data_IF_544053134366
#
_entry.id   IF_544053134366
#
_cell.length_a   1.000
_cell.length_b   1.000
_cell.length_c   1.000
_cell.angle_alpha   90.00
_cell.angle_beta   90.00
_cell.angle_gamma   90.00
#
_symmetry.space_group_name_H-M   'P 1'
#
loop_
_entity.id
_entity.type
_entity.pdbx_description
1 polymer ?
#
# COMPACT_ATOMS: atom_id res chain seq x y z
N UNK A 1 -22.08 -0.28 9.34
CA UNK A 1 -20.71 -0.77 8.65
C UNK A 1 -19.76 0.26 8.73
N UNK A 2 -20.37 2.37 8.73
CA UNK A 2 -19.56 3.21 9.11
C UNK A 2 -18.59 3.12 10.54
N UNK A 3 -19.51 2.28 11.61
CA UNK A 3 -18.93 2.76 13.32
C UNK A 3 -18.03 1.69 12.76
N UNK A 4 -18.08 0.81 12.38
CA UNK A 4 -16.89 -0.16 12.55
C UNK A 4 -16.19 0.00 11.38
N UNK A 5 -16.05 0.61 10.72
CA UNK A 5 -15.26 1.36 9.48
C UNK A 5 -13.96 2.78 10.53
N UNK A 6 -14.85 3.11 11.42
CA UNK A 6 -14.03 3.74 11.78
C UNK A 6 -12.90 3.55 12.77
N UNK A 7 -13.74 2.29 13.35
CA UNK A 7 -13.18 1.55 14.80
C UNK A 7 -11.33 1.00 13.89
N UNK A 8 -11.75 0.18 13.06
CA UNK A 8 -10.70 -0.39 12.12
C UNK A 8 -9.18 0.76 11.63
N UNK A 9 -10.06 2.43 11.24
CA UNK A 9 -9.28 2.87 11.55
C UNK A 9 -8.65 3.54 12.51
N UNK A 10 -9.55 3.79 13.93
CA UNK A 10 -8.82 4.07 15.11
C UNK A 10 -7.67 3.16 15.31
N UNK A 11 -7.63 1.63 15.28
CA UNK A 11 -7.35 0.22 15.79
C UNK A 11 -5.54 0.41 14.96
N UNK A 12 -5.47 0.78 13.65
CA UNK A 12 -4.25 1.30 12.98
C UNK A 12 -3.54 2.35 13.15
N UNK A 13 -4.48 3.16 14.03
CA UNK A 13 -4.15 4.58 13.83
C UNK A 13 -4.00 5.15 12.60
N UNK A 14 -4.70 5.40 11.62
CA UNK A 14 -5.00 6.10 10.40
C UNK A 14 -5.20 7.61 10.27
N UNK A 15 -5.50 8.17 11.87
CA UNK A 15 -4.29 9.84 12.03
C UNK A 15 -2.94 9.77 12.00
N UNK A 16 -2.81 8.99 12.49
CA UNK A 16 -0.87 8.69 12.65
C UNK A 16 -0.44 8.66 11.18
N UNK A 17 -1.03 7.81 10.56
CA UNK A 17 -0.80 7.36 9.06
C UNK A 17 -0.85 8.73 8.14
N UNK A 18 -1.07 9.84 8.78
CA UNK A 18 -1.44 11.08 7.92
C UNK A 18 -0.42 11.98 8.17
N UNK A 19 0.23 11.42 9.40
CA UNK A 19 1.20 12.10 10.09
C UNK A 19 3.20 11.42 9.18
N UNK A 20 3.05 10.31 9.33
CA UNK A 20 4.04 9.72 7.80
C UNK A 20 4.24 10.24 6.92
N UNK A 21 4.93 11.24 6.67
CA UNK A 21 5.80 12.37 5.55
C UNK A 21 6.04 11.48 4.41
N UNK A 22 7.10 10.50 4.93
CA UNK A 22 8.09 9.31 4.24
C UNK A 22 8.26 7.62 5.07
N UNK A 23 7.33 6.80 3.89
CA UNK A 23 7.71 5.23 4.24
C UNK A 23 8.90 4.46 3.07
N UNK A 24 9.49 3.62 3.13
CA UNK A 24 9.71 2.85 2.76
C UNK A 24 9.28 0.71 3.00
N UNK A 25 9.26 0.02 2.07
CA UNK A 25 8.94 -0.96 2.29
C UNK A 25 9.27 -2.14 1.26
N UNK A 26 9.43 -3.42 1.70
CA UNK A 26 9.68 -4.44 0.25
C UNK A 26 8.46 -5.07 0.43
N UNK A 27 7.69 -5.44 -0.98
CA UNK A 27 7.14 -6.49 -1.61
C UNK A 27 7.62 -6.86 -2.11
N UNK A 28 7.95 -8.24 -2.22
CA UNK A 28 8.38 -9.73 -2.54
C UNK A 28 9.88 -9.52 -3.26
N UNK A 29 9.61 -8.83 -4.64
CA UNK A 29 11.11 -8.06 -5.44
C UNK A 29 11.16 -6.51 -5.34
N UNK A 30 9.82 -5.69 -5.00
CA UNK A 30 9.92 -4.73 -5.29
C UNK A 30 10.02 -3.62 -3.78
N UNK A 31 11.19 -2.64 -3.92
CA UNK A 31 11.77 -2.34 -2.69
C UNK A 31 10.87 -1.03 -3.43
N UNK A 32 10.43 -0.21 -2.60
CA UNK A 32 9.37 1.12 -2.62
C UNK A 32 10.15 2.17 -1.44
N UNK A 33 10.42 3.60 -1.82
CA UNK A 33 10.62 4.76 -0.95
C UNK A 33 9.64 5.56 -1.38
N UNK A 34 8.36 5.75 -0.51
CA UNK A 34 7.41 7.22 -0.77
C UNK A 34 7.76 8.21 -0.35
N UNK A 35 8.11 9.44 -0.61
CA UNK A 35 7.84 10.85 -0.27
C UNK A 35 6.06 11.09 -0.46
N UNK A 36 5.80 11.27 0.85
CA UNK A 36 4.20 11.22 0.58
C UNK A 36 3.63 12.81 0.42
N UNK A 37 4.55 13.62 0.90
CA UNK A 37 4.59 15.34 1.28
C UNK A 37 4.79 15.70 -0.25
N UNK A 38 5.84 15.39 -1.18
CA UNK A 38 6.04 15.64 -2.48
C UNK A 38 5.31 14.56 -3.21
N UNK A 39 5.00 13.80 -3.44
CA UNK A 39 4.28 12.75 -4.03
C UNK A 39 5.39 12.00 -4.81
N UNK A 40 6.52 11.70 -4.12
CA UNK A 40 7.48 11.25 -5.01
C UNK A 40 7.87 9.47 -4.36
N UNK A 41 7.91 8.50 -5.41
CA UNK A 41 8.34 7.26 -5.69
C UNK A 41 9.66 6.99 -6.02
N UNK A 42 9.79 6.08 -5.60
CA UNK A 42 11.44 5.18 -5.88
C UNK A 42 10.74 3.43 -5.91
N UNK A 43 11.18 3.06 -6.96
CA UNK A 43 10.67 1.37 -7.40
C UNK A 43 12.03 1.08 -7.53
N UNK A 44 12.38 0.08 -6.89
CA UNK A 44 13.72 -0.74 -7.22
C UNK A 44 13.32 -2.19 -7.55
N UNK A 45 13.97 -2.49 -8.57
CA UNK A 45 13.64 -4.37 -8.55
C UNK A 45 15.10 -4.76 -9.94
N UNK A 46 15.83 -5.29 -8.41
CA UNK A 46 17.45 -5.97 -9.19
C UNK A 46 18.23 -4.58 -9.37
N UNK A 47 18.53 -4.36 -10.81
CA UNK A 47 19.06 -3.28 -11.51
C UNK A 47 18.32 -2.11 -12.34
N UNK A 48 17.39 -2.52 -11.99
CA UNK A 48 16.33 -1.26 -12.46
C UNK A 48 16.03 -0.53 -11.26
N UNK A 49 15.82 0.89 -11.25
CA UNK A 49 15.77 1.85 -10.46
C UNK A 49 14.54 2.76 -10.89
N UNK A 50 13.12 3.51 -10.52
CA UNK A 50 12.34 4.11 -11.42
C UNK A 50 12.13 5.07 -10.55
N UNK A 51 12.00 6.38 -10.86
CA UNK A 51 11.86 7.39 -9.70
C UNK A 51 10.82 8.03 -10.54
N UNK A 52 9.59 7.93 -9.99
CA UNK A 52 8.12 8.91 -10.63
C UNK A 52 7.44 9.69 -9.95
N UNK A 53 6.72 10.76 -10.25
CA UNK A 53 5.61 11.46 -9.38
C UNK A 53 4.22 10.51 -9.61
N UNK A 54 4.16 10.76 -8.55
CA UNK A 54 1.94 10.09 -8.13
C UNK A 54 1.04 11.09 -9.15
N UNK A 55 1.13 12.27 -8.99
CA UNK A 55 0.69 13.26 -9.78
C UNK A 55 0.23 13.19 -11.09
N UNK A 56 1.06 12.34 -11.78
CA UNK A 56 1.07 12.73 -13.35
C UNK A 56 1.58 11.61 -13.86
N UNK A 57 2.50 10.21 -13.06
CA UNK A 57 3.23 9.41 -13.49
C UNK A 57 4.30 9.13 -14.34
N UNK A 58 4.76 10.47 -14.38
CA UNK A 58 6.17 11.07 -15.39
C UNK A 58 7.57 10.85 -14.28
N UNK A 59 8.32 10.45 -14.94
CA UNK A 59 9.65 10.44 -14.06
C UNK A 59 10.97 10.03 -14.70
N UNK A 60 11.71 9.59 -14.28
CA UNK A 60 13.44 8.80 -14.88
C UNK A 60 13.73 7.57 -14.31
N UNK A 61 14.10 6.71 -15.23
CA UNK A 61 14.76 5.26 -14.84
C UNK A 61 15.75 5.11 -15.43
N UNK A 62 16.77 4.12 -14.93
CA UNK A 62 17.76 3.79 -14.44
C UNK A 62 18.43 2.38 -14.40
N UNK A 63 18.54 1.56 -15.55
CA UNK A 63 19.29 0.17 -15.26
C UNK A 63 20.59 0.18 -15.47
N UNK A 64 20.95 -0.53 -14.28
CA UNK A 64 22.96 -0.38 -13.97
C UNK A 64 23.59 0.49 -13.92
N UNK A 65 22.63 1.63 -13.39
CA UNK A 65 23.13 2.74 -13.54
C UNK A 65 23.09 4.05 -14.66
N UNK A 66 22.57 3.59 -15.77
CA UNK A 66 22.29 4.13 -17.14
C UNK A 66 21.24 4.67 -16.96
N UNK A 67 20.55 5.52 -17.55
CA UNK A 67 19.27 6.28 -17.87
C UNK A 67 19.08 5.86 -18.93
N UNK A 68 17.49 5.16 -18.77
CA UNK A 68 16.77 5.02 -19.33
C UNK A 68 15.57 6.04 -20.15
N UNK A 69 15.65 5.66 -21.68
CA UNK A 69 14.84 6.81 -22.58
C UNK A 69 14.04 6.23 -23.35
N UNK A 70 13.20 7.26 -23.87
CA UNK A 70 12.11 6.66 -25.08
C UNK A 70 11.28 5.24 -25.00
N UNK A 71 11.01 4.57 -25.51
CA UNK A 71 9.91 3.69 -24.96
C UNK A 71 10.36 2.36 -23.66
N UNK A 72 11.71 2.24 -23.85
CA UNK A 72 12.36 1.56 -22.56
C UNK A 72 11.55 2.07 -21.55
N UNK A 73 12.13 3.81 -20.94
CA UNK A 73 11.52 4.43 -19.75
C UNK A 73 9.95 4.33 -19.81
N UNK A 74 9.26 4.66 -20.54
CA UNK A 74 7.43 4.27 -20.68
C UNK A 74 7.53 3.33 -20.22
N UNK A 75 8.23 2.10 -20.50
CA UNK A 75 7.45 0.65 -19.92
C UNK A 75 7.97 0.73 -18.66
N UNK A 76 9.03 1.15 -18.07
CA UNK A 76 9.74 1.13 -16.93
C UNK A 76 8.80 2.05 -16.09
N UNK A 77 8.72 3.13 -16.48
CA UNK A 77 7.36 4.31 -15.71
C UNK A 77 5.94 3.16 -15.17
N UNK A 78 5.39 2.99 -16.32
CA UNK A 78 4.17 2.47 -16.54
C UNK A 78 4.48 0.77 -15.53
N UNK A 79 5.13 0.12 -15.39
CA UNK A 79 5.67 -1.07 -14.91
C UNK A 79 5.88 -1.01 -13.27
N UNK A 80 6.30 0.42 -12.90
CA UNK A 80 6.66 0.88 -11.65
C UNK A 80 5.84 1.49 -11.10
N UNK A 81 4.63 2.34 -11.93
CA UNK A 81 3.53 2.88 -11.36
C UNK A 81 2.40 1.32 -10.85
N UNK A 82 2.33 0.30 -12.01
CA UNK A 82 1.44 -0.78 -11.22
C UNK A 82 1.60 -1.51 -9.62
N UNK A 83 3.19 -1.30 -10.12
CA UNK A 83 3.77 -1.96 -8.66
C UNK A 83 3.30 -1.03 -7.50
N UNK A 84 3.99 -0.18 -8.05
CA UNK A 84 3.34 1.07 -6.74
C UNK A 84 2.11 1.03 -5.96
N UNK A 85 1.17 0.94 -6.99
CA UNK A 85 -0.06 0.65 -6.80
C UNK A 85 -0.70 -0.18 -6.53
N UNK A 86 -0.60 -1.60 -6.54
CA UNK A 86 -0.68 -2.65 -6.15
C UNK A 86 -0.19 -2.50 -4.23
N UNK A 87 1.36 -2.44 -4.71
CA UNK A 87 1.61 -3.01 -3.29
C UNK A 87 1.63 -1.52 -1.76
N UNK A 88 1.23 -0.42 -2.67
CA UNK A 88 1.08 0.20 -1.15
C UNK A 88 -0.59 -0.06 -0.88
N UNK A 89 -1.52 -0.42 -1.65
CA UNK A 89 -2.17 -1.13 -1.04
C UNK A 89 -2.51 -2.33 -0.12
N UNK A 90 -1.09 -3.06 -0.65
CA UNK A 90 -1.20 -4.48 0.70
C UNK A 90 -0.33 -3.40 1.40
N UNK A 91 0.33 -2.33 1.67
CA UNK A 91 1.08 -1.44 2.62
C UNK A 91 -0.21 -1.02 3.60
N UNK A 92 -1.38 -0.42 3.31
CA UNK A 92 -2.34 -0.12 4.34
C UNK A 92 -3.68 0.03 3.28
N UNK A 93 -4.12 -0.61 3.43
CA UNK A 93 -5.68 -0.50 2.60
C UNK A 93 -6.46 0.39 3.83
N UNK A 94 -6.26 0.34 4.90
CA UNK A 94 -7.31 0.32 6.23
C UNK A 94 -7.72 1.78 6.11
N UNK A 95 -6.58 2.60 5.95
CA UNK A 95 -6.21 4.22 5.58
C UNK A 95 -7.35 4.56 4.29
N UNK A 96 -7.70 3.85 3.17
CA UNK A 96 -8.51 3.52 2.26
C UNK A 96 -10.37 3.75 2.51
N UNK A 97 -10.24 3.01 3.68
CA UNK A 97 -11.86 2.94 3.71
C UNK A 97 -13.30 3.67 3.73
N UNK A 98 -12.41 5.11 3.31
CA UNK A 98 -13.40 6.07 2.89
C UNK A 98 -13.03 7.26 1.87
N UNK A 99 -11.93 6.35 0.95
CA UNK A 99 -11.41 7.04 -0.44
C UNK A 99 -13.22 7.20 -1.01
N UNK A 100 -12.84 8.39 -1.90
CA UNK A 100 -14.07 8.63 -3.03
C UNK A 100 -14.14 7.22 -3.97
N UNK A 101 -15.57 6.47 -4.06
CA UNK A 101 -16.11 5.60 -4.88
C UNK A 101 -16.09 4.22 -3.82
N UNK A 102 -16.43 4.37 -2.34
CA UNK A 102 -16.09 3.41 -1.94
C UNK A 102 -17.18 3.41 -1.29
N UNK A 103 -17.86 1.95 -1.19
CA UNK A 103 -19.24 1.59 0.15
C UNK A 103 -18.67 0.46 0.50
N UNK A 104 -19.60 1.09 1.48
CA UNK A 104 -19.66 -0.06 3.22
C UNK A 104 -20.95 -0.76 3.63
N UNK A 105 -20.62 -1.86 3.81
CA UNK A 105 -21.73 -2.82 4.24
C UNK A 105 -21.78 -3.85 5.33
N UNK A 106 -22.43 -4.03 6.31
CA UNK A 106 -22.17 -5.49 6.89
C UNK A 106 -22.40 -6.64 6.43
N UNK A 107 -21.87 -7.69 7.13
CA UNK A 107 -21.77 -8.89 6.29
C UNK A 107 -21.85 -9.70 7.88
N UNK A 108 -23.06 -10.40 7.96
CA UNK A 108 -22.67 -11.32 8.83
C UNK A 108 -21.72 -13.10 8.76
N UNK A 109 -20.87 -13.13 9.20
CA UNK A 109 -19.43 -14.27 9.00
C UNK A 109 -19.81 -14.87 10.85
N UNK A 110 -20.15 -16.08 10.59
CA UNK A 110 -20.03 -17.19 11.54
C UNK A 110 -21.04 -16.46 12.66
N UNK A 111 -21.76 -15.81 12.57
CA UNK A 111 -22.35 -14.27 13.75
C UNK A 111 -21.99 -13.16 13.98
N UNK A 112 -20.73 -13.20 13.38
CA UNK A 112 -20.01 -11.60 13.87
C UNK A 112 -19.87 -11.07 12.77
N UNK A 113 -20.38 -9.45 13.07
CA UNK A 113 -20.19 -8.58 11.94
C UNK A 113 -19.24 -8.62 11.43
N UNK A 114 -18.90 -8.32 9.90
CA UNK A 114 -17.68 -8.42 9.48
C UNK A 114 -17.96 -7.07 8.14
N UNK A 115 -17.30 -6.27 7.97
CA UNK A 115 -17.19 -5.30 6.90
C UNK A 115 -16.73 -5.47 5.50
N UNK A 116 -17.79 -5.32 4.87
CA UNK A 116 -17.63 -5.24 3.19
C UNK A 116 -16.88 -3.63 2.70
N UNK A 117 -16.13 -3.95 1.78
CA UNK A 117 -15.84 -2.46 1.39
C UNK A 117 -16.04 -2.92 -0.33
N UNK A 118 -16.63 -1.75 -1.20
CA UNK A 118 -16.31 -1.87 -2.28
C UNK A 118 -15.93 -0.56 -3.38
N UNK A 119 -15.14 -1.17 -4.18
CA UNK A 119 -14.83 0.45 -4.83
C UNK A 119 -14.70 0.00 -6.10
N UNK A 120 -15.90 1.36 -6.44
CA UNK A 120 -16.57 1.47 -7.66
C UNK A 120 -15.72 2.59 -8.88
N UNK A 121 -14.58 3.07 -8.30
CA UNK A 121 -13.57 4.32 -8.58
C UNK A 121 -12.16 4.19 -8.04
N UNK A 122 -11.46 4.73 -8.75
CA UNK A 122 -10.07 4.39 -8.64
C UNK A 122 -9.04 3.03 -8.64
N UNK A 123 -8.08 3.28 -8.18
CA UNK A 123 -7.08 2.23 -8.96
C UNK A 123 -6.95 1.85 -10.14
N UNK A 124 -6.36 0.61 -10.24
CA UNK A 124 -6.16 -0.23 -11.63
C UNK A 124 -7.15 -1.11 -11.77
N UNK A 125 -8.30 -1.79 -10.84
CA UNK A 125 -9.10 -2.91 -10.86
C UNK A 125 -10.38 -2.49 -9.98
N UNK A 126 -11.53 -1.12 -11.08
CA UNK A 126 -12.29 -0.65 -10.57
C UNK A 126 -13.41 -2.08 -10.44
N UNK A 127 -14.10 -2.21 -9.47
CA UNK A 127 -15.01 -3.42 -9.07
C UNK A 127 -14.44 -3.81 -7.95
N UNK A 128 -13.49 -4.32 -7.62
CA UNK A 128 -12.91 -5.16 -6.30
C UNK A 128 -13.79 -4.55 -4.96
N UNK A 129 -13.55 -6.17 -3.90
CA UNK A 129 -14.68 -5.92 -2.81
C UNK A 129 -13.51 -6.91 -2.35
N UNK A 130 -13.44 -5.97 -0.67
CA UNK A 130 -12.76 -6.17 0.39
C UNK A 130 -13.92 -7.05 1.23
N UNK A 131 -13.88 -8.20 2.32
CA UNK A 131 -14.50 -8.50 3.10
C UNK A 131 -13.64 -8.68 4.19
N UNK A 132 -13.83 -7.62 5.23
CA UNK A 132 -12.78 -7.49 6.63
C UNK A 132 -13.58 -8.04 7.58
N UNK A 133 -13.01 -8.74 8.43
CA UNK A 133 -12.92 -9.69 9.89
C UNK A 133 -12.05 -9.15 10.68
N UNK A 134 -12.76 -8.67 11.88
CA UNK A 134 -12.04 -7.78 13.25
C UNK A 134 -12.00 -8.46 14.33
N UNK A 135 -10.99 -8.17 15.39
CA UNK A 135 -11.50 -8.84 16.39
C UNK A 135 -12.01 -7.61 17.64
N UNK A 136 -11.97 -7.99 18.73
CA UNK A 136 -13.20 -6.84 19.39
C UNK A 136 -13.32 -5.35 19.50
N UNK A 137 -11.34 -5.17 19.60
CA UNK A 137 -10.95 -3.99 19.68
C UNK A 137 -11.38 -3.69 17.98
N UNK A 138 -11.64 -3.75 17.00
CA UNK A 138 -11.39 -3.37 15.41
C UNK A 138 -10.18 -3.60 14.96
N UNK A 139 -8.92 -4.46 15.31
CA UNK A 139 -8.29 -4.68 14.60
C UNK A 139 -8.27 -5.63 13.46
N UNK A 140 -8.03 -5.46 12.51
CA UNK A 140 -8.40 -6.31 11.01
C UNK A 140 -7.51 -7.64 11.68
N UNK A 141 -7.88 -8.68 11.38
CA UNK A 141 -7.18 -9.84 11.56
C UNK A 141 -7.02 -10.84 10.62
N UNK A 142 -8.51 -10.81 9.67
CA UNK A 142 -8.15 -11.23 8.20
C UNK A 142 -9.11 -10.53 7.23
N UNK A 143 -8.83 -10.81 5.93
CA UNK A 143 -10.35 -10.50 4.88
C UNK A 143 -9.96 -11.24 3.79
N UNK A 144 -11.16 -11.09 2.89
CA UNK A 144 -11.01 -12.09 2.05
C UNK A 144 -11.70 -11.18 0.57
N UNK A 145 -11.05 -11.64 -0.52
CA UNK A 145 -10.87 -10.31 -1.20
C UNK A 145 -11.51 -10.89 -3.43
N UNK A 146 -12.39 -10.04 -3.38
CA UNK A 146 -12.90 -10.79 -4.98
C UNK A 146 -12.65 -9.70 -5.46
N UNK A 147 -11.17 -9.90 -6.74
CA UNK A 147 -10.59 -8.97 -7.82
C UNK A 147 -10.65 -9.39 -9.01
N UNK A 148 -11.30 -8.58 -9.92
CA UNK A 148 -10.92 -9.11 -10.80
C UNK A 148 -10.01 -9.89 -11.67
N UNK A 149 -8.53 -9.54 -11.19
CA UNK A 149 -7.41 -10.66 -11.74
C UNK A 149 -7.72 -12.25 -11.46
N UNK A 150 -8.45 -12.08 -9.99
CA UNK A 150 -8.10 -13.06 -10.40
C UNK A 150 -9.24 -14.47 -10.16
N UNK A 151 -8.84 -15.91 -10.26
CA UNK A 151 -10.11 -15.97 -10.81
C UNK A 151 -10.96 -17.27 -9.40
N UNK A 152 -11.03 -16.65 -8.80
CA UNK A 152 -10.87 -17.33 -7.23
C UNK A 152 -11.38 -16.10 -6.28
N UNK A 153 -12.57 -15.97 -5.73
CA UNK A 153 -12.62 -15.08 -4.90
C UNK A 153 -12.99 -15.65 -3.53
N UNK A 154 -12.53 -14.89 -2.66
CA UNK A 154 -13.16 -15.04 -1.19
C UNK A 154 -12.51 -15.56 -0.35
N UNK A 155 -10.64 -16.14 -0.63
CA UNK A 155 -9.67 -17.19 -0.64
C UNK A 155 -9.90 -16.11 1.03
N UNK A 156 -9.54 -16.56 2.19
CA UNK A 156 -8.84 -15.84 3.38
C UNK A 156 -7.78 -15.69 3.63
N UNK A 157 -7.42 -14.36 3.84
CA UNK A 157 -6.23 -14.54 3.86
C UNK A 157 -5.97 -13.48 5.19
N UNK A 158 -5.12 -14.26 6.86
CA UNK A 158 -4.76 -13.80 7.55
C UNK A 158 -3.80 -12.35 7.53
N UNK A 159 -4.37 -11.30 8.29
CA UNK A 159 -3.51 -9.82 8.31
C UNK A 159 -2.80 -9.61 9.92
N UNK A 160 -1.88 -10.02 10.01
CA UNK A 160 -1.04 -9.86 11.32
C UNK A 160 0.12 -9.35 10.92
N UNK A 161 0.36 -9.54 12.16
CA UNK A 161 2.55 -9.14 12.29
C UNK A 161 2.13 -7.26 12.30
N UNK A 162 1.18 -6.40 13.39
CA UNK A 162 1.26 -5.06 13.08
C UNK A 162 2.39 -4.69 13.81
N UNK A 163 3.19 -4.12 12.86
CA UNK A 163 4.15 -2.68 13.65
C UNK A 163 3.99 -1.86 13.74
N UNK A 164 4.41 -1.13 14.84
CA UNK A 164 3.80 0.41 14.68
C UNK A 164 5.04 1.77 14.24
N UNK A 165 4.94 2.16 13.22
CA UNK A 165 5.94 3.26 12.83
C UNK A 165 6.54 4.54 13.91
N UNK A 166 7.29 5.15 13.88
CA UNK A 166 7.65 6.37 14.82
C UNK A 166 6.79 7.18 15.17
N UNK A 167 5.94 7.72 13.79
CA UNK A 167 4.98 8.55 14.10
C UNK A 167 3.86 7.78 14.79
N UNK A 168 3.52 6.60 14.85
CA UNK A 168 2.86 5.74 15.70
C UNK A 168 1.85 5.29 14.79
N UNK A 169 1.88 5.55 13.55
CA UNK A 169 0.95 4.83 12.50
C UNK A 169 1.00 2.72 13.08
N UNK A 170 0.30 2.17 12.79
CA UNK A 170 0.65 0.82 12.67
C UNK A 170 0.03 -0.11 11.46
N UNK A 171 0.95 -0.72 10.91
CA UNK A 171 0.64 -1.39 9.49
C UNK A 171 1.47 -3.14 9.79
N UNK A 172 0.19 -3.75 9.24
CA UNK A 172 0.22 -5.07 9.23
C UNK A 172 1.53 -5.48 8.05
N UNK A 173 2.09 -6.53 8.63
CA UNK A 173 3.41 -7.28 7.61
C UNK A 173 3.10 -8.44 7.34
N UNK A 174 2.40 -9.21 7.78
CA UNK A 174 1.71 -10.17 7.65
C UNK A 174 0.75 -10.89 7.47
N UNK A 175 0.84 -11.79 5.93
CA UNK A 175 -0.45 -11.87 5.18
C UNK A 175 -0.44 -13.40 4.86
N UNK A 176 -1.00 -14.36 5.43
CA UNK A 176 -1.49 -15.82 5.37
C UNK A 176 0.19 -16.27 5.72
N UNK A 177 -0.07 -18.28 5.72
CA UNK A 177 0.65 -18.96 5.77
C UNK A 177 1.29 -19.77 4.93
N UNK A 178 2.56 -20.23 5.01
CA UNK A 178 3.10 -21.26 4.43
C UNK A 178 3.60 -21.11 2.73
N UNK A 179 3.21 -21.39 2.14
CA UNK A 179 3.74 -21.73 0.60
C UNK A 179 2.77 -20.49 -0.19
N UNK A 180 1.30 -19.64 0.50
CA UNK A 180 0.72 -19.08 0.11
C UNK A 180 0.70 -17.39 0.56
N UNK A 181 1.42 -17.27 1.96
CA UNK A 181 1.62 -16.40 2.68
C UNK A 181 3.13 -15.75 2.06
N UNK A 182 2.82 -14.14 2.78
CA UNK A 182 3.81 -13.27 2.23
C UNK A 182 4.00 -12.19 3.08
N UNK A 183 5.12 -11.47 3.27
CA UNK A 183 5.11 -10.47 4.10
C UNK A 183 6.09 -9.16 3.37
N UNK A 184 5.58 -8.07 4.29
CA UNK A 184 6.18 -7.01 3.97
C UNK A 184 7.51 -6.87 4.72
N UNK A 185 8.66 -6.66 3.95
CA UNK A 185 9.56 -6.45 4.85
C UNK A 185 10.05 -5.25 4.84
N UNK A 186 11.30 -4.75 5.50
CA UNK A 186 11.88 -3.43 5.81
C UNK A 186 11.26 -2.36 5.89
N UNK A 187 9.92 -2.71 6.78
CA UNK A 187 8.84 -1.56 6.66
C UNK A 187 9.62 -0.54 7.84
N UNK A 188 9.54 0.57 7.10
CA UNK A 188 10.02 1.80 7.82
C UNK A 188 9.17 3.21 7.90
N UNK A 189 9.26 4.05 8.49
CA UNK A 189 8.34 5.48 8.06
C UNK A 189 8.62 6.40 9.49
N UNK A 190 9.04 7.34 8.99
CA UNK A 190 8.92 8.46 9.19
C UNK A 190 8.18 9.48 9.08
N UNK A 191 8.21 10.75 9.81
CA UNK A 191 7.45 12.48 9.89
C UNK A 191 8.16 12.86 8.43
N UNK A 192 9.59 12.97 7.61
CA UNK A 192 9.58 13.68 6.88
C UNK A 192 10.90 12.60 6.07
N UNK A 193 10.93 12.90 4.92
CA UNK A 193 11.98 12.01 4.54
C UNK A 193 13.11 12.10 4.80
N UNK A 194 13.61 13.09 4.96
CA UNK A 194 15.17 13.59 5.66
C UNK A 194 15.59 12.35 7.28
N UNK A 195 14.42 12.43 8.08
CA UNK A 195 14.40 11.42 8.59
C UNK A 195 14.47 10.02 8.63
N UNK A 196 13.56 9.84 7.59
CA UNK A 196 13.65 8.46 6.83
C UNK A 196 15.01 7.86 6.48
N UNK A 197 15.73 8.71 5.52
CA UNK A 197 16.75 8.32 4.45
C UNK A 197 18.13 9.11 4.93
N UNK A 198 17.91 10.01 5.77
CA UNK A 198 19.14 11.21 6.11
C UNK A 198 18.75 12.12 4.91
N UNK A 199 20.17 13.14 4.97
CA UNK A 199 19.94 14.69 4.13
C UNK A 199 20.47 14.46 2.53
N UNK A 200 20.72 13.33 2.23
CA UNK A 200 20.80 12.94 0.47
C UNK A 200 19.54 12.69 -0.24
N UNK A 201 19.12 13.58 -0.83
CA UNK A 201 17.51 13.20 -1.54
C UNK A 201 17.57 12.40 -2.72
N UNK A 202 17.00 11.27 -2.56
CA UNK A 202 17.01 10.17 -3.21
C UNK A 202 16.34 10.33 -4.69
N UNK A 203 15.50 11.75 -4.67
CA UNK A 203 14.52 12.11 -5.70
C UNK A 203 15.32 13.55 -6.36
N UNK A 204 16.87 13.87 -6.46
CA UNK A 204 17.38 14.57 -7.12
C UNK A 204 17.14 15.11 -8.10
N UNK A 205 17.17 14.01 -9.01
CA UNK A 205 16.90 13.50 -10.01
C UNK A 205 15.21 14.11 -11.09
N UNK A 206 14.43 14.01 -10.05
CA UNK A 206 13.14 14.47 -10.49
C UNK A 206 12.83 16.07 -9.98
N UNK A 207 13.42 16.78 -9.66
CA UNK A 207 13.49 18.25 -9.81
C UNK A 207 14.26 19.18 -10.38
N UNK A 208 15.48 18.38 -11.49
CA UNK A 208 15.89 19.06 -11.98
C UNK A 208 15.28 19.33 -13.15
#
# INVERSE_FOLDING_TARGET
AEALARRMEAAVRADRWAETGAIEWTFFVNHHLWDKERGFVEVRQRDLRVLLRTSDQTGVAFRGGEALHGEELREALEGAWGYFFNDSFWLNPLVKLFDPGTTRSIVQVDGRDALLVEYSSGGVTPGDAYLWLVDDDGTPNEWRMWVSVLPIGGVPTPWDGFVTLPTGARVATEHGEGLLGFHLEDVRGAATLTELVGTEDPFAALVR
#
